data_IF_499053939912
#
_entry.id   IF_499053939912
#
_cell.length_a   1.000
_cell.length_b   1.000
_cell.length_c   1.000
_cell.angle_alpha   90.00
_cell.angle_beta   90.00
_cell.angle_gamma   90.00
#
_symmetry.space_group_name_H-M   'P 1'
#
loop_
_entity.id
_entity.type
_entity.pdbx_description
1 polymer ?
#
# COMPACT_ATOMS: atom_id res chain seq x y z
N UNK A 1 66.65 13.31 -9.67
CA UNK A 1 65.85 14.15 -8.89
C UNK A 1 64.68 13.40 -8.16
N UNK A 2 64.50 14.11 -7.31
CA UNK A 2 63.30 13.38 -6.51
C UNK A 2 61.74 13.19 -6.92
N UNK A 3 60.84 12.46 -7.15
CA UNK A 3 59.59 12.36 -6.96
C UNK A 3 58.92 13.31 -6.19
N UNK A 4 57.72 13.87 -6.36
CA UNK A 4 57.08 14.85 -5.11
C UNK A 4 55.84 13.79 -5.09
N UNK A 5 55.88 13.35 -3.71
CA UNK A 5 55.07 12.55 -3.54
C UNK A 5 53.45 13.72 -2.92
N UNK A 6 52.79 13.53 -3.56
CA UNK A 6 51.59 14.58 -3.40
C UNK A 6 51.22 14.41 -1.74
N UNK A 7 51.06 15.41 -1.35
CA UNK A 7 50.42 15.05 -0.14
C UNK A 7 49.19 14.66 0.29
N UNK A 8 49.24 13.88 1.41
CA UNK A 8 48.16 13.38 2.31
C UNK A 8 47.56 13.99 3.01
N UNK A 9 47.13 14.89 2.35
CA UNK A 9 45.81 15.69 2.73
C UNK A 9 43.95 15.29 2.96
N UNK A 10 43.67 15.95 4.38
CA UNK A 10 42.20 15.53 4.82
C UNK A 10 41.44 16.49 3.57
N UNK A 11 40.61 15.42 2.91
CA UNK A 11 39.48 16.12 1.85
C UNK A 11 38.12 17.21 2.68
N UNK A 12 38.39 17.11 4.05
CA UNK A 12 37.38 18.17 4.79
C UNK A 12 38.10 19.33 4.90
N UNK A 13 39.25 19.24 5.61
CA UNK A 13 40.01 20.48 6.19
C UNK A 13 40.99 20.89 5.48
N UNK A 14 41.62 19.80 4.19
CA UNK A 14 42.72 20.38 3.67
C UNK A 14 44.04 20.88 4.61
N UNK A 15 44.14 20.54 5.51
CA UNK A 15 45.57 21.09 6.71
C UNK A 15 46.41 20.51 7.08
N UNK A 16 46.38 18.89 6.83
CA UNK A 16 46.80 18.15 7.69
C UNK A 16 48.06 17.22 6.45
N UNK A 17 49.42 17.05 6.95
CA UNK A 17 50.18 16.36 6.04
C UNK A 17 50.21 14.57 6.23
N UNK A 18 49.18 14.16 7.06
CA UNK A 18 49.71 12.83 7.02
C UNK A 18 47.97 12.47 6.93
N UNK A 19 46.67 12.79 5.98
CA UNK A 19 45.90 12.24 6.39
C UNK A 19 45.88 10.27 5.86
N UNK A 20 45.08 10.09 6.24
CA UNK A 20 44.96 8.08 6.34
C UNK A 20 43.68 8.09 5.58
N UNK A 21 44.28 6.98 4.48
CA UNK A 21 42.88 6.67 3.48
C UNK A 21 41.96 5.57 4.47
N UNK A 22 40.60 6.06 3.79
CA UNK A 22 39.48 4.91 4.36
C UNK A 22 39.48 3.71 3.32
N UNK A 23 39.78 2.71 3.71
CA UNK A 23 40.25 1.43 2.54
C UNK A 23 38.66 1.51 1.41
N UNK A 24 37.77 1.49 2.27
CA UNK A 24 36.28 1.30 1.57
C UNK A 24 35.97 2.00 0.57
N UNK A 25 36.05 3.30 0.90
CA UNK A 25 35.55 4.60 0.43
C UNK A 25 36.69 5.54 -0.75
N UNK A 26 38.05 5.02 -0.57
CA UNK A 26 39.19 5.51 -1.03
C UNK A 26 39.89 7.35 -0.41
N UNK A 27 38.93 7.49 0.23
CA UNK A 27 38.98 9.36 0.44
C UNK A 27 40.09 9.31 1.80
N UNK A 28 40.81 10.46 1.83
CA UNK A 28 41.52 10.62 2.73
C UNK A 28 41.15 11.70 3.85
N UNK A 29 41.21 11.26 5.32
CA UNK A 29 40.99 11.79 6.48
C UNK A 29 42.17 12.14 7.18
N UNK A 30 42.20 13.03 7.93
CA UNK A 30 42.55 13.34 9.33
C UNK A 30 42.06 12.44 9.83
N UNK A 31 43.12 12.24 11.43
CA UNK A 31 42.53 11.01 12.46
C UNK A 31 40.91 12.05 13.16
N UNK A 32 40.83 12.96 13.03
CA UNK A 32 39.07 13.40 13.37
C UNK A 32 38.36 12.96 12.42
N UNK A 33 38.60 13.69 11.31
CA UNK A 33 37.71 13.45 10.28
C UNK A 33 37.26 12.15 9.88
N UNK A 34 38.53 11.28 9.87
CA UNK A 34 38.30 9.71 9.92
C UNK A 34 36.92 9.05 11.08
N UNK A 35 37.05 9.44 12.43
CA UNK A 35 36.35 8.64 13.55
C UNK A 35 34.91 9.46 13.21
N UNK A 36 35.08 10.86 12.37
CA UNK A 36 33.38 10.78 11.96
C UNK A 36 32.88 10.34 11.01
N UNK A 37 33.86 10.05 10.28
CA UNK A 37 33.57 9.36 9.03
C UNK A 37 33.20 8.14 9.30
N UNK A 38 33.13 7.39 10.15
CA UNK A 38 33.04 5.84 11.04
C UNK A 38 32.23 5.77 11.14
N UNK A 39 31.36 7.48 12.25
CA UNK A 39 30.59 7.71 12.88
C UNK A 39 29.26 7.73 11.90
N UNK A 40 29.47 8.53 11.05
CA UNK A 40 28.63 8.84 10.09
C UNK A 40 27.94 7.18 9.55
N UNK A 41 29.36 6.27 8.80
CA UNK A 41 28.82 5.02 8.29
C UNK A 41 27.95 4.06 9.46
N UNK A 42 28.24 4.14 10.56
CA UNK A 42 27.49 3.37 11.52
C UNK A 42 26.13 4.04 11.76
N UNK A 43 25.72 4.95 11.77
CA UNK A 43 24.23 5.53 11.63
C UNK A 43 23.97 5.08 10.55
N UNK A 44 24.22 5.22 9.11
CA UNK A 44 23.76 4.70 7.75
C UNK A 44 23.19 3.16 7.81
N UNK A 45 24.46 2.74 8.62
CA UNK A 45 24.31 1.07 8.66
C UNK A 45 22.61 0.76 9.91
N UNK A 46 22.44 1.44 10.83
CA UNK A 46 22.03 1.16 11.97
C UNK A 46 20.54 1.46 11.20
N UNK A 47 20.35 2.77 10.30
CA UNK A 47 18.96 3.41 9.64
C UNK A 47 18.89 2.16 8.82
N UNK A 48 19.96 1.54 8.14
CA UNK A 48 19.59 0.32 6.77
C UNK A 48 18.87 -0.78 7.84
N UNK A 49 19.06 -1.30 8.93
CA UNK A 49 18.71 -1.93 9.07
C UNK A 49 17.49 -1.75 10.13
N UNK A 50 16.88 -1.03 10.06
CA UNK A 50 15.51 -0.22 11.03
C UNK A 50 15.09 -0.11 9.88
N UNK A 51 15.29 0.10 8.51
CA UNK A 51 14.20 0.22 7.67
C UNK A 51 13.96 -1.15 7.11
N UNK A 52 14.95 -2.13 6.84
CA UNK A 52 15.16 -3.04 6.73
C UNK A 52 14.04 -4.02 7.47
N UNK A 53 13.81 -3.69 9.00
CA UNK A 53 13.17 -4.60 9.92
C UNK A 53 11.70 -4.01 9.73
N UNK A 54 11.62 -2.36 9.59
CA UNK A 54 9.80 -1.82 9.18
C UNK A 54 9.51 -2.75 7.95
N UNK A 55 10.43 -2.69 6.96
CA UNK A 55 9.89 -3.24 5.24
C UNK A 55 9.23 -4.58 5.81
N UNK A 56 10.12 -5.51 6.42
CA UNK A 56 10.00 -7.07 6.54
C UNK A 56 8.40 -7.03 7.52
N UNK A 57 8.14 -6.50 8.36
CA UNK A 57 7.47 -6.18 9.14
C UNK A 57 6.02 -5.44 8.47
N UNK A 58 6.24 -4.57 7.67
CA UNK A 58 5.02 -3.81 6.74
C UNK A 58 4.86 -4.93 5.38
N UNK A 59 5.31 -5.48 4.84
CA UNK A 59 5.13 -7.04 4.29
C UNK A 59 4.74 -8.41 4.88
N UNK A 60 5.03 -8.59 6.24
CA UNK A 60 4.47 -9.59 6.56
C UNK A 60 2.57 -9.35 6.74
N UNK A 61 2.71 -7.73 7.27
CA UNK A 61 1.43 -7.45 7.99
C UNK A 61 0.02 -7.39 6.53
N UNK A 62 0.92 -6.58 5.77
CA UNK A 62 0.18 -7.09 4.09
C UNK A 62 0.11 -8.88 3.59
N UNK A 63 0.78 -9.34 3.97
CA UNK A 63 0.53 -11.14 3.57
C UNK A 63 -0.20 -11.56 4.27
N UNK A 64 -0.30 -11.02 5.63
CA UNK A 64 -1.24 -11.81 6.71
C UNK A 64 -2.30 -11.30 6.31
N UNK A 65 -2.88 -9.75 5.97
CA UNK A 65 -4.18 -9.34 5.83
C UNK A 65 -4.66 -8.82 3.78
N UNK A 66 -4.50 -9.83 3.34
CA UNK A 66 -4.77 -9.73 2.33
C UNK A 66 -6.38 -8.95 2.34
N UNK A 67 -7.34 -9.23 2.76
CA UNK A 67 -8.52 -8.42 2.96
C UNK A 67 -8.42 -6.61 2.43
N UNK A 68 -7.35 -6.38 3.70
CA UNK A 68 -7.21 -5.23 3.52
C UNK A 68 -7.22 -4.27 2.62
N UNK A 69 -6.73 -5.19 1.49
CA UNK A 69 -5.89 -4.47 0.14
C UNK A 69 -6.96 -3.75 -0.64
N UNK A 70 -6.85 -2.41 -0.99
CA UNK A 70 -7.72 -1.87 -1.27
C UNK A 70 -8.66 -3.12 -2.83
N UNK A 71 -8.29 -3.29 -3.85
CA UNK A 71 -8.71 -4.09 -4.95
C UNK A 71 -9.49 -4.97 -4.03
N UNK A 72 -9.36 -6.03 -3.14
CA UNK A 72 -10.12 -7.08 -2.35
C UNK A 72 -11.61 -6.05 -2.13
N UNK A 73 -11.38 -4.66 -1.21
CA UNK A 73 -12.07 -3.67 -0.61
C UNK A 73 -13.51 -3.34 -1.84
N UNK A 74 -12.69 -3.20 -3.04
CA UNK A 74 -13.39 -2.78 -4.03
C UNK A 74 -13.88 -4.29 -4.52
N UNK A 75 -14.11 -5.47 -4.85
CA UNK A 75 -14.36 -6.52 -5.05
C UNK A 75 -15.52 -6.35 -4.42
N UNK A 76 -15.52 -6.78 -3.02
CA UNK A 76 -16.92 -6.77 -2.23
C UNK A 76 -17.59 -5.67 -2.14
N UNK A 77 -17.16 -4.55 -1.99
CA UNK A 77 -17.94 -3.38 -2.23
C UNK A 77 -18.88 -4.03 -3.67
N UNK A 78 -18.19 -4.06 -4.87
CA UNK A 78 -18.86 -4.30 -6.45
C UNK A 78 -20.13 -5.74 -6.28
N UNK A 79 -19.35 -6.36 -5.17
CA UNK A 79 -20.47 -7.76 -4.70
C UNK A 79 -21.39 -7.59 -4.52
N UNK A 80 -21.53 -6.28 -3.55
CA UNK A 80 -22.44 -6.32 -2.52
C UNK A 80 -23.88 -5.46 -3.56
N UNK A 81 -22.80 -4.09 -4.48
CA UNK A 81 -23.81 -3.61 -5.71
C UNK A 81 -24.38 -4.35 -6.06
N UNK A 82 -23.91 -5.33 -6.35
CA UNK A 82 -24.47 -6.47 -7.42
C UNK A 82 -25.69 -7.43 -6.97
N UNK A 83 -25.75 -8.30 -6.05
CA UNK A 83 -26.58 -8.38 -5.15
C UNK A 83 -27.90 -7.69 -5.02
N UNK A 84 -27.60 -6.16 -4.83
CA UNK A 84 -28.63 -5.01 -4.08
C UNK A 84 -29.35 -4.96 -5.69
N UNK A 85 -28.58 -4.33 -6.86
CA UNK A 85 -29.50 -4.38 -7.98
C UNK A 85 -29.98 -5.46 -8.60
N UNK A 86 -29.90 -6.70 -8.38
CA UNK A 86 -30.22 -7.42 -8.59
C UNK A 86 -32.08 -8.44 -7.83
N UNK A 87 -31.52 -8.21 -6.56
CA UNK A 87 -32.37 -8.24 -5.71
C UNK A 87 -33.64 -7.20 -5.44
N UNK A 88 -33.00 -5.81 -6.24
CA UNK A 88 -34.24 -4.59 -6.36
C UNK A 88 -34.65 -5.16 -7.42
N UNK A 89 -34.30 -5.46 -8.76
CA UNK A 89 -35.16 -5.61 -9.82
C UNK A 89 -35.98 -7.00 -9.62
N UNK A 90 -35.77 -8.02 -9.56
CA UNK A 90 -36.35 -8.84 -9.00
C UNK A 90 -37.62 -8.60 -7.94
N UNK A 91 -37.47 -7.68 -6.92
CA UNK A 91 -38.69 -7.21 -6.00
C UNK A 91 -39.85 -6.43 -7.47
N UNK A 92 -39.54 -5.64 -8.03
CA UNK A 92 -39.59 -5.04 -9.12
C UNK A 92 -40.73 -5.77 -10.07
N UNK A 93 -40.57 -6.66 -10.63
CA UNK A 93 -40.89 -7.72 -11.16
C UNK A 93 -41.76 -8.77 -10.37
N UNK A 94 -41.64 -8.69 -9.29
CA UNK A 94 -42.89 -9.33 -8.48
C UNK A 94 -43.72 -8.62 -8.04
N UNK A 95 -43.42 -7.08 -7.33
CA UNK A 95 -44.67 -6.72 -7.81
C UNK A 95 -45.56 -6.26 -8.60
N UNK A 96 -45.10 -6.18 -10.21
CA UNK A 96 -45.68 -5.65 -11.33
C UNK A 96 -46.43 -7.18 -11.38
N UNK A 97 -45.77 -8.85 -11.46
CA UNK A 97 -47.07 -9.76 -11.18
C UNK A 97 -47.89 -9.39 -10.53
N UNK A 98 -47.86 -9.22 -8.80
CA UNK A 98 -48.56 -9.12 -7.58
C UNK A 98 -49.77 -8.24 -8.54
N UNK A 99 -49.30 -7.22 -9.04
CA UNK A 99 -50.18 -5.71 -9.58
C UNK A 99 -51.46 -6.56 -10.67
N UNK A 100 -50.76 -7.32 -11.74
CA UNK A 100 -51.42 -8.04 -12.73
C UNK A 100 -52.34 -8.89 -12.19
N UNK A 101 -52.24 -10.27 -11.26
CA UNK A 101 -52.43 -11.36 -10.74
C UNK A 101 -54.09 -10.46 -9.45
N UNK A 102 -53.37 -9.63 -8.85
CA UNK A 102 -54.39 -8.94 -7.89
C UNK A 102 -56.06 -8.35 -8.84
N UNK A 103 -55.57 -7.42 -10.21
CA UNK A 103 -56.12 -6.55 -11.24
C UNK A 103 -57.18 -7.81 -11.78
N UNK A 104 -56.60 -8.91 -12.03
CA UNK A 104 -57.50 -10.02 -13.00
C UNK A 104 -58.28 -10.80 -11.92
N UNK A 105 -57.83 -11.29 -10.48
CA UNK A 105 -58.83 -11.36 -9.90
C UNK A 105 -59.96 -11.02 -9.27
N UNK A 106 -59.46 -9.21 -9.47
CA UNK A 106 -60.59 -8.22 -8.88
C UNK A 106 -61.97 -8.65 -10.00
N UNK A 107 -61.29 -8.54 -11.23
CA UNK A 107 -62.55 -8.31 -12.54
C UNK A 107 -63.12 -10.12 -12.38
N UNK A 108 -62.15 -11.32 -12.13
CA UNK A 108 -63.13 -12.41 -12.06
C UNK A 108 -64.43 -12.14 -10.99
N UNK A 109 -63.65 -11.58 -9.83
CA UNK A 109 -64.81 -11.58 -8.64
C UNK A 109 -66.16 -10.64 -8.84
N UNK A 110 -65.95 -9.27 -9.64
CA UNK A 110 -66.94 -8.64 -10.02
C UNK A 110 -68.11 -9.19 -11.02
N UNK A 111 -67.20 -10.09 -12.28
CA UNK A 111 -67.98 -10.88 -13.18
C UNK A 111 -68.72 -11.57 -12.66
N UNK A 112 -68.00 -12.70 -11.34
CA UNK A 112 -69.26 -13.52 -10.71
C UNK A 112 -70.33 -12.84 -9.80
N UNK A 113 -70.24 -11.74 -9.28
CA UNK A 113 -71.00 -10.88 -8.36
C UNK A 113 -72.37 -10.66 -10.16
N UNK A 114 -71.69 -10.06 -10.64
CA UNK A 114 -72.83 -9.75 -11.90
C UNK A 114 -73.57 -11.25 -12.30
N UNK A 115 -73.48 -12.09 -12.41
CA UNK A 115 -73.74 -13.37 -12.54
C UNK A 115 -74.37 -13.91 -11.84
N UNK A 116 -74.54 -13.63 -10.51
CA UNK A 116 -75.55 -14.65 -9.15
C UNK A 116 -76.03 -13.75 -8.98
N UNK A 117 -76.32 -12.29 -9.16
CA UNK A 117 -77.26 -11.27 -8.67
C UNK A 117 -78.37 -11.31 -9.74
#
# INVERSE_FOLDING_TARGET
MARVAGKAQCMICDTEKNAVKCECCSKMFCHIHLSLHREELSQQLDEIEQNFDLFGETLTRKKNHPQQHSLIKQIDQWEKDSINKIQQKAEECRQLVFHHLTKHFTQIEDNFVELTN
#
